data_IF_990504298244
#
_entry.id   IF_990504298244
#
_cell.length_a   1.000
_cell.length_b   1.000
_cell.length_c   1.000
_cell.angle_alpha   90.00
_cell.angle_beta   90.00
_cell.angle_gamma   90.00
#
_symmetry.space_group_name_H-M   'P 1'
#
loop_
_entity.id
_entity.type
_entity.pdbx_description
1 polymer ?
#
# COMPACT_ATOMS: atom_id res chain seq x y z
N UNK A 1 -74.00 -135.69 -82.48
CA UNK A 1 -73.08 -134.89 -82.90
C UNK A 1 -73.01 -133.76 -81.77
N UNK A 2 -72.13 -134.47 -80.56
CA UNK A 2 -72.77 -134.11 -78.99
C UNK A 2 -71.53 -133.64 -78.43
N UNK A 3 -70.29 -133.16 -78.80
CA UNK A 3 -68.66 -133.17 -78.41
C UNK A 3 -68.35 -131.81 -78.37
N UNK A 4 -68.85 -130.96 -79.60
CA UNK A 4 -68.15 -129.25 -79.59
C UNK A 4 -68.56 -128.44 -78.88
N UNK A 5 -69.60 -129.11 -78.35
CA UNK A 5 -70.53 -127.86 -77.30
C UNK A 5 -69.80 -127.56 -75.85
N UNK A 6 -69.81 -128.98 -75.43
CA UNK A 6 -68.77 -129.24 -74.16
C UNK A 6 -67.26 -128.89 -73.92
N UNK A 7 -66.76 -128.63 -74.74
CA UNK A 7 -65.66 -128.15 -74.87
C UNK A 7 -65.14 -126.73 -75.12
N UNK A 8 -65.94 -126.07 -75.87
CA UNK A 8 -66.56 -124.33 -75.44
C UNK A 8 -66.37 -124.01 -73.93
N UNK A 9 -67.70 -124.68 -73.48
CA UNK A 9 -68.10 -124.37 -72.33
C UNK A 9 -67.07 -124.59 -71.00
N UNK A 10 -66.58 -125.93 -71.15
CA UNK A 10 -65.71 -126.53 -70.39
C UNK A 10 -64.06 -125.05 -70.30
N UNK A 11 -63.75 -124.84 -71.13
CA UNK A 11 -62.45 -123.74 -71.93
C UNK A 11 -63.05 -122.18 -71.02
N UNK A 12 -64.32 -121.86 -71.36
CA UNK A 12 -65.00 -120.74 -71.05
C UNK A 12 -64.78 -120.85 -69.26
N UNK A 13 -65.47 -121.93 -68.47
CA UNK A 13 -65.53 -122.11 -67.37
C UNK A 13 -64.34 -122.40 -66.33
N UNK A 14 -62.75 -122.49 -67.48
CA UNK A 14 -61.22 -122.56 -66.57
C UNK A 14 -60.79 -121.19 -66.87
N UNK A 15 -61.37 -120.29 -67.97
CA UNK A 15 -61.07 -118.83 -67.76
C UNK A 15 -61.53 -117.98 -66.81
N UNK A 16 -62.71 -118.57 -66.57
CA UNK A 16 -63.62 -117.66 -65.52
C UNK A 16 -63.07 -117.82 -64.16
N UNK A 17 -62.58 -119.44 -63.98
CA UNK A 17 -61.84 -119.42 -62.71
C UNK A 17 -60.59 -119.11 -62.46
N UNK A 18 -59.90 -118.67 -63.29
CA UNK A 18 -58.98 -118.42 -63.70
C UNK A 18 -59.03 -117.12 -62.94
N UNK A 19 -59.48 -116.38 -63.28
CA UNK A 19 -59.90 -114.79 -63.41
C UNK A 19 -60.68 -114.41 -62.31
N UNK A 20 -61.36 -115.51 -61.29
CA UNK A 20 -61.98 -115.40 -60.00
C UNK A 20 -61.01 -115.71 -59.43
N UNK A 21 -60.09 -116.40 -59.53
CA UNK A 21 -58.38 -116.87 -58.55
C UNK A 21 -58.16 -115.71 -58.35
N UNK A 22 -57.46 -115.24 -59.52
CA UNK A 22 -56.45 -114.12 -59.83
C UNK A 22 -57.55 -112.89 -59.15
N UNK A 23 -58.78 -112.44 -58.87
CA UNK A 23 -59.51 -111.32 -58.31
C UNK A 23 -59.25 -111.86 -57.02
N UNK A 24 -59.79 -112.90 -57.03
CA UNK A 24 -60.12 -113.15 -54.98
C UNK A 24 -58.14 -112.94 -54.32
N UNK A 25 -57.04 -113.23 -55.38
CA UNK A 25 -55.74 -113.19 -54.44
C UNK A 25 -55.46 -111.96 -54.88
N UNK A 26 -56.12 -110.75 -55.74
CA UNK A 26 -55.65 -109.20 -55.64
C UNK A 26 -56.20 -109.15 -54.58
N UNK A 27 -57.62 -109.40 -54.15
CA UNK A 27 -58.70 -108.86 -53.22
C UNK A 27 -57.85 -108.92 -51.97
N UNK A 28 -57.40 -110.56 -52.03
CA UNK A 28 -56.88 -110.89 -50.51
C UNK A 28 -55.67 -109.92 -50.43
N UNK A 29 -54.51 -109.98 -51.23
CA UNK A 29 -53.84 -108.66 -50.86
C UNK A 29 -53.99 -107.57 -50.54
N UNK A 30 -54.82 -106.75 -50.87
CA UNK A 30 -55.07 -105.82 -50.57
C UNK A 30 -55.93 -105.75 -49.05
N UNK A 31 -56.99 -106.98 -48.81
CA UNK A 31 -57.02 -106.96 -47.03
C UNK A 31 -55.71 -106.88 -46.52
N UNK A 32 -54.77 -107.89 -47.11
CA UNK A 32 -54.00 -107.88 -46.48
C UNK A 32 -52.84 -106.50 -45.92
N UNK A 33 -52.66 -105.75 -46.81
CA UNK A 33 -51.86 -104.20 -47.06
C UNK A 33 -52.80 -103.27 -45.86
N UNK A 34 -54.26 -103.71 -46.30
CA UNK A 34 -54.92 -102.93 -45.52
C UNK A 34 -54.91 -103.14 -44.09
N UNK A 35 -54.79 -104.15 -43.70
CA UNK A 35 -54.56 -104.39 -42.38
C UNK A 35 -53.42 -104.45 -41.70
N UNK A 36 -52.45 -104.53 -42.62
CA UNK A 36 -50.63 -103.94 -42.43
C UNK A 36 -51.07 -102.77 -41.82
N UNK A 37 -51.85 -102.20 -42.94
CA UNK A 37 -51.56 -100.51 -42.40
C UNK A 37 -52.25 -100.09 -41.13
N UNK A 38 -53.39 -100.73 -40.98
CA UNK A 38 -54.68 -100.82 -39.81
C UNK A 38 -53.47 -100.62 -38.99
N UNK A 39 -52.97 -102.06 -38.70
CA UNK A 39 -52.14 -102.66 -36.94
C UNK A 39 -51.16 -101.58 -37.52
N UNK A 40 -50.14 -101.28 -37.86
CA UNK A 40 -49.56 -99.80 -38.59
C UNK A 40 -49.93 -98.45 -37.28
N UNK A 41 -51.17 -98.03 -38.30
CA UNK A 41 -51.70 -96.90 -37.62
C UNK A 41 -52.31 -96.80 -36.21
N UNK A 42 -52.78 -98.56 -35.34
CA UNK A 42 -52.94 -98.68 -34.70
C UNK A 42 -51.33 -98.12 -33.40
N UNK A 43 -50.49 -99.11 -33.87
CA UNK A 43 -49.37 -99.06 -33.21
C UNK A 43 -49.06 -97.79 -33.15
N UNK A 44 -48.56 -97.07 -34.42
CA UNK A 44 -48.66 -95.31 -34.12
C UNK A 44 -49.47 -94.35 -33.26
N UNK A 45 -50.48 -94.85 -33.18
CA UNK A 45 -51.71 -94.24 -32.12
C UNK A 45 -50.94 -94.30 -30.43
N UNK A 46 -50.79 -95.99 -30.44
CA UNK A 46 -50.55 -95.88 -28.89
C UNK A 46 -49.57 -95.00 -28.85
N UNK A 47 -48.00 -95.56 -29.76
CA UNK A 47 -47.01 -94.57 -29.46
C UNK A 47 -47.45 -92.92 -29.37
N UNK A 48 -48.42 -92.60 -29.91
CA UNK A 48 -48.84 -90.72 -30.05
C UNK A 48 -49.15 -91.07 -28.60
N UNK A 49 -49.99 -91.89 -28.00
CA UNK A 49 -50.85 -91.48 -26.65
C UNK A 49 -49.84 -91.53 -25.60
N UNK A 50 -48.94 -92.65 -25.42
CA UNK A 50 -47.72 -92.60 -24.62
C UNK A 50 -46.64 -91.41 -24.76
N UNK A 51 -46.27 -90.86 -25.84
CA UNK A 51 -45.83 -89.34 -26.13
C UNK A 51 -46.95 -88.56 -25.56
N UNK A 52 -48.09 -88.74 -25.40
CA UNK A 52 -48.83 -87.19 -24.99
C UNK A 52 -49.21 -87.89 -23.56
N UNK A 53 -48.97 -88.66 -23.09
CA UNK A 53 -48.94 -89.13 -21.15
C UNK A 53 -47.72 -88.98 -20.68
N UNK A 54 -46.70 -88.92 -21.26
CA UNK A 54 -45.09 -88.44 -21.51
C UNK A 54 -44.87 -87.41 -21.20
N UNK A 55 -45.23 -86.30 -22.24
CA UNK A 55 -45.19 -84.66 -22.12
C UNK A 55 -45.94 -84.24 -21.07
N UNK A 56 -47.54 -84.71 -20.81
CA UNK A 56 -48.59 -84.10 -19.92
C UNK A 56 -48.08 -84.62 -18.51
N UNK A 57 -47.18 -85.31 -18.08
CA UNK A 57 -46.31 -85.71 -17.27
C UNK A 57 -45.05 -84.18 -16.59
N UNK A 58 -44.69 -84.47 -17.83
CA UNK A 58 -43.34 -83.38 -18.05
C UNK A 58 -44.45 -81.83 -17.77
N UNK A 59 -44.80 -81.91 -18.47
CA UNK A 59 -45.37 -80.30 -18.21
C UNK A 59 -46.39 -80.14 -17.21
N UNK A 60 -47.02 -81.17 -16.45
CA UNK A 60 -47.32 -80.89 -14.75
C UNK A 60 -46.03 -80.74 -13.85
N UNK A 61 -45.08 -81.56 -14.06
CA UNK A 61 -44.03 -81.32 -13.46
C UNK A 61 -43.44 -80.02 -13.29
N UNK A 62 -43.12 -79.56 -14.71
CA UNK A 62 -42.96 -77.77 -14.78
C UNK A 62 -43.94 -76.92 -14.24
N UNK A 63 -45.17 -77.28 -14.30
CA UNK A 63 -46.00 -76.23 -13.65
C UNK A 63 -45.56 -76.64 -11.70
N UNK A 64 -45.59 -77.71 -11.64
CA UNK A 64 -45.23 -77.42 -9.79
C UNK A 64 -43.75 -76.65 -9.62
N UNK A 65 -42.88 -76.93 -10.22
CA UNK A 65 -41.28 -75.97 -10.80
C UNK A 65 -41.85 -74.88 -10.56
N UNK A 66 -42.83 -74.29 -11.24
CA UNK A 66 -43.00 -72.82 -11.39
C UNK A 66 -43.94 -72.84 -10.42
N UNK A 67 -44.76 -73.20 -9.61
CA UNK A 67 -45.65 -72.85 -8.48
C UNK A 67 -44.54 -72.88 -7.26
N UNK A 68 -43.56 -73.70 -7.09
CA UNK A 68 -42.85 -73.66 -6.00
C UNK A 68 -41.93 -72.28 -5.91
N UNK A 69 -41.16 -72.07 -7.27
CA UNK A 69 -40.35 -70.97 -7.34
C UNK A 69 -41.09 -69.94 -7.17
N UNK A 70 -42.39 -69.60 -7.78
CA UNK A 70 -43.28 -68.54 -7.91
C UNK A 70 -43.27 -68.11 -5.85
N UNK A 71 -43.60 -69.62 -5.58
CA UNK A 71 -43.84 -69.20 -3.63
C UNK A 71 -42.77 -68.51 -3.19
N UNK A 72 -41.51 -69.20 -3.62
CA UNK A 72 -39.75 -68.56 -3.07
C UNK A 72 -40.06 -67.12 -3.83
N UNK A 73 -40.25 -66.74 -4.97
CA UNK A 73 -40.08 -65.48 -5.27
C UNK A 73 -40.58 -64.74 -4.22
N UNK A 74 -42.45 -65.06 -3.72
CA UNK A 74 -43.26 -64.55 -2.98
C UNK A 74 -42.66 -63.73 -1.91
N UNK A 75 -41.98 -65.13 -1.22
CA UNK A 75 -40.94 -64.92 -0.05
C UNK A 75 -40.12 -63.92 -0.14
N UNK A 76 -39.29 -64.03 -1.19
CA UNK A 76 -38.29 -62.66 -1.13
C UNK A 76 -38.80 -61.26 -1.64
N UNK A 77 -40.07 -61.20 -2.37
CA UNK A 77 -41.02 -59.70 -2.55
C UNK A 77 -41.40 -59.48 -0.91
N UNK A 78 -41.15 -60.30 -0.26
CA UNK A 78 -41.90 -59.54 1.03
C UNK A 78 -40.22 -58.35 1.74
N UNK A 79 -39.23 -58.68 1.19
CA UNK A 79 -38.15 -58.77 1.75
C UNK A 79 -37.79 -56.95 1.02
N UNK A 80 -38.67 -56.57 -0.13
CA UNK A 80 -38.44 -55.76 -0.75
C UNK A 80 -38.19 -54.07 -0.25
N UNK A 81 -39.47 -54.18 0.96
CA UNK A 81 -39.56 -52.71 1.91
C UNK A 81 -38.21 -52.34 2.43
N UNK A 82 -37.67 -53.76 2.87
CA UNK A 82 -36.22 -53.75 3.25
C UNK A 82 -35.23 -52.62 2.74
N UNK A 83 -34.91 -53.15 1.38
CA UNK A 83 -33.88 -52.84 0.62
C UNK A 83 -34.27 -51.63 0.38
N UNK A 84 -35.77 -50.86 0.12
CA UNK A 84 -35.88 -49.64 -0.12
C UNK A 84 -36.15 -48.79 1.08
N UNK A 85 -35.94 -49.11 2.61
CA UNK A 85 -35.40 -48.52 3.55
C UNK A 85 -33.95 -48.48 3.45
N UNK A 86 -33.04 -49.27 3.28
CA UNK A 86 -31.77 -49.22 3.25
C UNK A 86 -30.96 -48.23 2.33
N UNK A 87 -32.10 -48.69 0.85
CA UNK A 87 -31.74 -47.27 0.36
C UNK A 87 -31.80 -45.82 1.03
N UNK A 88 -33.32 -45.73 1.15
CA UNK A 88 -33.24 -44.54 1.73
C UNK A 88 -32.14 -44.11 3.19
N UNK A 89 -31.65 -45.19 4.08
CA UNK A 89 -30.89 -44.48 4.92
C UNK A 89 -29.55 -44.44 4.56
N UNK A 90 -29.49 -45.04 3.65
CA UNK A 90 -27.95 -44.63 3.01
C UNK A 90 -28.40 -43.19 2.05
N UNK A 91 -29.08 -43.02 1.56
CA UNK A 91 -29.90 -41.43 0.88
C UNK A 91 -29.65 -40.37 1.91
N UNK A 92 -30.04 -41.03 3.15
CA UNK A 92 -30.13 -39.72 4.01
C UNK A 92 -28.58 -39.50 4.97
N UNK A 93 -27.81 -40.66 5.22
CA UNK A 93 -27.09 -40.81 5.38
C UNK A 93 -25.67 -39.61 4.50
N UNK A 94 -25.96 -40.10 3.31
CA UNK A 94 -25.18 -39.10 2.39
C UNK A 94 -25.82 -37.39 2.41
N UNK A 95 -26.51 -37.44 2.62
CA UNK A 95 -27.28 -36.21 2.44
C UNK A 95 -27.04 -35.39 4.12
N UNK A 96 -26.68 -36.08 5.35
CA UNK A 96 -26.50 -35.66 6.54
C UNK A 96 -24.61 -35.37 6.60
N UNK A 97 -24.13 -35.83 5.85
CA UNK A 97 -22.65 -36.06 5.91
C UNK A 97 -22.29 -35.08 4.68
N UNK A 98 -23.15 -34.77 3.66
CA UNK A 98 -23.17 -33.41 2.90
C UNK A 98 -23.10 -31.86 3.36
N UNK A 99 -24.23 -32.17 3.74
CA UNK A 99 -24.71 -30.85 5.10
C UNK A 99 -23.60 -30.62 6.14
N UNK A 100 -23.19 -31.77 6.83
CA UNK A 100 -22.17 -31.29 7.47
C UNK A 100 -20.56 -30.79 7.16
N UNK A 101 -20.10 -31.26 6.02
CA UNK A 101 -19.25 -31.00 5.18
C UNK A 101 -19.17 -29.33 4.82
N UNK A 102 -20.09 -29.40 4.29
CA UNK A 102 -21.26 -27.69 3.64
C UNK A 102 -21.27 -26.82 4.94
N UNK A 103 -21.57 -27.17 6.20
CA UNK A 103 -21.59 -26.48 7.38
C UNK A 103 -19.93 -26.04 7.83
N UNK A 104 -19.20 -27.25 7.50
CA UNK A 104 -18.05 -27.43 8.30
C UNK A 104 -17.20 -25.96 7.29
N UNK A 105 -17.22 -26.32 6.10
CA UNK A 105 -16.90 -25.46 5.47
C UNK A 105 -17.23 -24.30 5.22
N UNK A 106 -18.51 -23.79 5.34
CA UNK A 106 -18.70 -22.36 5.21
C UNK A 106 -18.30 -21.36 7.12
N UNK A 107 -18.22 -22.45 8.03
CA UNK A 107 -18.23 -22.18 9.11
C UNK A 107 -16.21 -21.51 8.70
N UNK A 108 -15.47 -22.36 8.53
CA UNK A 108 -13.82 -21.55 7.83
C UNK A 108 -13.96 -20.76 7.19
N UNK A 109 -14.71 -20.66 6.34
CA UNK A 109 -14.88 -19.43 5.59
C UNK A 109 -15.16 -18.37 6.02
N UNK A 110 -15.93 -18.44 6.87
CA UNK A 110 -16.90 -16.71 8.00
C UNK A 110 -15.51 -16.86 8.89
N UNK A 111 -14.75 -18.01 9.56
CA UNK A 111 -13.56 -17.51 10.20
C UNK A 111 -12.96 -17.10 9.54
N UNK A 112 -12.09 -17.22 8.49
CA UNK A 112 -10.82 -16.59 7.84
C UNK A 112 -11.34 -15.19 7.03
N UNK A 113 -12.65 -14.80 6.74
CA UNK A 113 -13.34 -13.40 6.94
C UNK A 113 -13.23 -12.43 7.84
N UNK A 114 -13.51 -13.20 9.18
CA UNK A 114 -13.45 -12.26 10.46
C UNK A 114 -12.06 -12.08 10.72
N UNK A 115 -10.87 -12.98 10.83
CA UNK A 115 -9.46 -13.14 10.80
C UNK A 115 -9.33 -11.58 9.48
N UNK A 116 -9.14 -11.51 8.13
CA UNK A 116 -9.02 -10.89 7.43
C UNK A 116 -9.42 -9.22 7.74
N UNK A 117 -11.28 -9.39 8.18
CA UNK A 117 -11.83 -8.26 9.07
C UNK A 117 -11.04 -7.34 10.04
N UNK A 118 -10.46 -8.20 10.85
CA UNK A 118 -9.90 -7.91 12.16
C UNK A 118 -8.82 -7.61 12.05
N UNK A 119 -7.96 -8.28 10.73
CA UNK A 119 -6.60 -7.46 10.45
C UNK A 119 -6.57 -6.04 9.82
N UNK A 120 -7.89 -5.73 9.05
CA UNK A 120 -8.18 -4.53 8.17
C UNK A 120 -7.87 -3.38 9.29
N UNK A 121 -8.61 -3.77 10.55
CA UNK A 121 -9.55 -3.20 11.20
C UNK A 121 -8.05 -2.49 12.34
N UNK A 122 -6.91 -3.27 12.68
CA UNK A 122 -5.98 -3.10 13.66
C UNK A 122 -4.94 -2.48 12.58
N UNK A 123 -4.48 -2.73 11.08
CA UNK A 123 -3.73 -1.58 10.07
C UNK A 123 -4.65 -0.47 10.35
N UNK A 124 -6.41 -0.48 9.99
CA UNK A 124 -6.76 1.07 9.80
C UNK A 124 -6.64 1.78 11.59
N UNK A 125 -6.57 1.25 12.40
CA UNK A 125 -6.53 1.88 13.86
C UNK A 125 -4.83 2.22 13.87
N UNK A 126 -3.98 1.60 13.36
CA UNK A 126 -2.90 1.50 13.59
C UNK A 126 -2.40 2.73 13.21
N UNK A 127 -2.98 3.22 11.67
CA UNK A 127 -2.99 4.07 10.97
C UNK A 127 -3.42 5.19 11.05
N UNK A 128 -4.58 5.26 12.09
CA UNK A 128 -5.13 6.64 12.64
C UNK A 128 -3.88 6.58 13.74
N UNK A 129 -3.57 6.12 14.53
CA UNK A 129 -2.81 6.44 15.92
C UNK A 129 -1.62 6.85 15.13
N UNK A 130 -0.65 6.74 14.06
CA UNK A 130 0.52 7.40 13.34
C UNK A 130 0.02 8.71 12.77
N UNK A 131 -1.38 8.69 12.25
CA UNK A 131 -1.55 10.20 12.01
C UNK A 131 -1.78 10.90 12.75
N UNK A 132 -2.48 10.64 13.76
CA UNK A 132 -2.63 11.39 15.06
C UNK A 132 -1.32 11.69 15.63
N UNK A 133 -0.47 10.76 15.74
CA UNK A 133 1.06 11.47 16.47
C UNK A 133 1.69 12.26 15.43
N UNK A 134 1.55 11.73 14.20
CA UNK A 134 2.45 13.03 13.28
C UNK A 134 1.75 14.60 13.45
N UNK A 135 0.51 14.34 13.50
CA UNK A 135 -0.76 15.54 13.15
C UNK A 135 0.06 16.35 14.51
N UNK A 136 -0.19 15.63 15.87
CA UNK A 136 0.24 16.28 16.81
C UNK A 136 2.14 16.75 17.02
N UNK A 137 2.93 16.60 16.30
CA UNK A 137 4.65 16.61 16.60
C UNK A 137 4.19 17.96 15.43
N UNK A 138 3.10 17.51 13.69
CA UNK A 138 3.42 18.90 13.19
C UNK A 138 2.97 20.13 13.84
N UNK A 139 1.99 20.37 14.40
CA UNK A 139 1.44 21.21 15.72
C UNK A 139 2.29 21.68 16.79
N UNK A 140 3.01 20.83 17.16
CA UNK A 140 4.11 21.26 17.99
C UNK A 140 5.23 21.94 17.68
N UNK A 141 5.66 21.78 16.39
CA UNK A 141 6.93 22.29 15.44
C UNK A 141 6.23 23.60 15.35
N UNK A 142 5.11 23.64 14.64
CA UNK A 142 4.07 24.89 14.37
C UNK A 142 4.30 26.10 15.74
N UNK A 143 3.62 25.37 16.64
CA UNK A 143 3.48 25.73 18.14
C UNK A 143 5.54 26.65 18.49
N UNK A 144 6.14 25.74 18.30
CA UNK A 144 7.52 25.95 18.63
C UNK A 144 8.29 27.24 17.74
N UNK A 145 8.27 26.99 16.27
CA UNK A 145 8.09 28.27 15.55
C UNK A 145 7.62 29.52 15.92
N UNK A 146 6.61 29.46 16.22
CA UNK A 146 6.24 30.65 16.65
C UNK A 146 6.30 31.31 17.80
N UNK A 147 6.61 30.52 18.74
CA UNK A 147 7.66 31.26 20.32
C UNK A 147 8.50 31.69 20.01
N UNK A 148 9.60 31.30 19.13
CA UNK A 148 10.56 31.33 18.61
C UNK A 148 10.46 32.93 18.23
N UNK A 149 9.36 32.79 16.61
CA UNK A 149 9.64 34.10 16.20
C UNK A 149 9.34 35.14 17.49
N UNK A 150 7.99 34.76 18.48
CA UNK A 150 7.44 35.74 19.33
C UNK A 150 9.00 36.29 20.15
N UNK A 151 9.79 34.89 20.96
CA UNK A 151 10.83 35.19 21.58
C UNK A 151 11.83 35.98 20.59
N UNK A 152 12.21 35.99 19.22
CA UNK A 152 12.93 36.82 18.65
C UNK A 152 12.44 38.21 18.90
N UNK A 153 11.09 38.37 18.19
CA UNK A 153 10.77 39.71 18.36
C UNK A 153 10.55 40.52 19.63
N UNK A 154 10.47 40.05 21.15
CA UNK A 154 10.36 40.28 21.79
C UNK A 154 11.85 40.76 23.02
N UNK A 155 13.05 40.27 21.87
CA UNK A 155 14.22 40.63 22.48
C UNK A 155 14.61 41.62 21.78
N UNK A 156 14.17 41.66 20.39
CA UNK A 156 14.15 43.08 19.61
C UNK A 156 13.65 44.07 20.10
N UNK A 157 12.45 44.19 21.11
CA UNK A 157 11.39 45.33 21.59
C UNK A 157 12.43 45.46 22.12
N UNK A 158 13.29 44.80 23.45
CA UNK A 158 13.93 44.82 24.28
C UNK A 158 14.93 45.51 24.04
N UNK A 159 16.25 45.43 23.15
CA UNK A 159 17.28 46.04 22.84
C UNK A 159 16.91 47.41 22.23
N UNK A 160 15.49 47.63 21.58
CA UNK A 160 15.19 49.06 21.63
C UNK A 160 14.49 49.54 22.76
N UNK A 161 14.08 49.28 23.68
CA UNK A 161 13.49 50.25 24.90
C UNK A 161 14.75 50.14 25.34
N UNK A 162 16.25 49.22 25.22
CA UNK A 162 16.91 49.75 26.51
C UNK A 162 17.98 50.58 25.45
N UNK A 163 18.33 50.61 23.91
CA UNK A 163 18.76 51.81 23.29
C UNK A 163 17.66 52.89 23.44
N UNK A 164 16.51 53.48 23.70
CA UNK A 164 15.42 54.23 23.93
C UNK A 164 16.60 55.06 25.56
N UNK A 165 16.55 53.83 26.59
CA UNK A 165 17.01 54.46 28.04
C UNK A 165 18.28 54.84 27.79
N UNK A 166 18.81 54.29 26.99
CA UNK A 166 20.98 54.98 26.96
C UNK A 166 20.50 56.51 26.35
N UNK A 167 19.40 56.63 25.79
CA UNK A 167 19.63 57.59 24.91
C UNK A 167 18.68 59.10 25.85
N UNK A 168 18.06 58.77 26.60
CA UNK A 168 17.43 59.19 28.13
C UNK A 168 18.36 59.64 29.04
N UNK A 169 18.79 58.47 29.24
CA UNK A 169 19.59 58.48 30.34
C UNK A 169 21.03 59.29 30.38
N UNK A 170 21.47 59.12 29.05
CA UNK A 170 22.54 59.83 28.41
C UNK A 170 23.74 58.38 28.59
N UNK A 171 25.07 58.42 27.88
CA UNK A 171 25.91 57.41 27.74
C UNK A 171 27.28 57.61 28.82
N UNK A 172 26.98 58.66 29.93
CA UNK A 172 27.47 59.26 30.86
C UNK A 172 28.21 58.01 32.36
N UNK A 173 27.53 56.25 32.47
CA UNK A 173 27.92 55.82 32.97
C UNK A 173 27.91 53.93 32.23
N UNK A 174 29.17 53.76 32.47
CA UNK A 174 28.68 51.71 32.31
C UNK A 174 28.63 51.31 30.70
N UNK A 175 29.97 51.87 30.34
CA UNK A 175 30.15 51.47 28.67
C UNK A 175 31.58 51.85 28.58
N UNK A 176 32.30 51.36 29.59
CA UNK A 176 34.18 51.13 30.00
C UNK A 176 34.36 50.36 28.95
N UNK A 177 35.19 50.62 27.78
CA UNK A 177 36.16 49.68 26.89
C UNK A 177 37.29 50.37 26.82
N UNK A 178 38.45 50.11 27.26
CA UNK A 178 39.89 50.50 27.65
C UNK A 178 40.61 50.53 25.79
N UNK A 179 40.92 51.05 25.36
CA UNK A 179 41.60 50.68 24.12
C UNK A 179 42.87 49.99 24.11
N UNK A 180 43.18 49.60 25.48
CA UNK A 180 44.09 48.71 25.83
C UNK A 180 44.25 47.48 25.56
N UNK A 181 42.39 46.57 26.53
CA UNK A 181 42.14 45.68 26.03
C UNK A 181 42.02 45.04 24.46
N UNK A 182 41.69 46.46 23.78
CA UNK A 182 41.50 45.97 22.43
C UNK A 182 43.11 45.40 21.92
N UNK A 183 44.19 46.09 22.28
CA UNK A 183 45.72 46.24 21.92
C UNK A 183 46.46 45.04 22.20
N UNK A 184 45.95 44.34 23.60
CA UNK A 184 45.87 43.13 24.03
C UNK A 184 45.63 41.87 23.11
N UNK A 185 44.74 42.14 22.35
CA UNK A 185 44.29 41.38 21.38
C UNK A 185 44.57 40.93 20.25
N UNK A 186 45.48 42.33 19.91
CA UNK A 186 46.41 42.13 18.51
C UNK A 186 47.44 41.40 18.40
N UNK A 187 48.13 40.84 17.42
CA UNK A 187 48.83 40.00 17.30
C UNK A 187 50.71 41.09 17.81
N UNK A 188 51.27 40.12 17.98
CA UNK A 188 52.66 40.74 18.85
C UNK A 188 53.40 41.79 17.52
N UNK A 189 53.61 43.09 18.43
CA UNK A 189 54.45 43.81 17.25
C UNK A 189 53.32 44.60 16.33
N UNK A 190 52.53 44.43 16.08
CA UNK A 190 51.12 45.45 15.80
C UNK A 190 51.35 46.59 16.40
N UNK A 191 51.52 47.76 14.89
CA UNK A 191 51.99 49.22 15.21
C UNK A 191 50.89 49.98 14.75
N UNK A 192 51.38 51.45 14.69
CA UNK A 192 50.49 52.34 14.37
C UNK A 192 50.36 52.38 12.55
N UNK A 193 50.92 52.01 12.15
CA UNK A 193 51.86 51.58 10.58
C UNK A 193 50.40 50.15 9.66
N UNK A 194 50.51 49.40 11.13
CA UNK A 194 49.15 48.25 10.84
C UNK A 194 48.05 48.96 11.44
N UNK A 195 48.13 49.50 11.83
CA UNK A 195 46.59 50.11 12.41
C UNK A 195 46.20 51.23 11.36
N UNK A 196 46.83 52.41 10.90
CA UNK A 196 46.59 52.79 9.78
C UNK A 196 46.19 52.17 8.36
N UNK A 197 47.49 51.24 7.98
CA UNK A 197 46.82 50.40 6.56
C UNK A 197 45.19 49.74 7.12
N UNK A 198 45.24 48.94 8.25
CA UNK A 198 43.90 48.60 8.31
C UNK A 198 42.62 49.29 8.37
N UNK A 199 43.01 50.59 9.01
CA UNK A 199 41.42 51.70 8.91
C UNK A 199 41.14 52.20 7.43
N UNK A 200 42.12 52.54 6.67
CA UNK A 200 42.54 52.40 5.25
C UNK A 200 41.81 51.70 4.47
N UNK A 201 41.41 50.25 4.68
CA UNK A 201 41.09 49.13 4.23
C UNK A 201 39.77 49.20 4.56
N UNK A 202 39.18 49.65 5.83
CA UNK A 202 37.95 49.44 6.47
C UNK A 202 37.14 50.72 5.61
N UNK A 203 38.07 51.73 5.56
CA UNK A 203 37.38 52.97 5.07
C UNK A 203 36.95 52.53 3.29
N UNK A 204 37.97 51.91 3.02
CA UNK A 204 37.68 51.59 1.32
C UNK A 204 36.42 50.87 1.31
N UNK A 205 35.96 49.21 2.00
CA UNK A 205 35.59 48.37 2.17
C UNK A 205 33.57 49.21 2.53
N UNK A 206 34.33 50.36 3.48
CA UNK A 206 32.79 51.48 3.57
C UNK A 206 32.40 51.82 2.27
N UNK A 207 33.50 52.59 1.40
CA UNK A 207 33.28 53.60 0.49
C UNK A 207 32.72 52.42 -0.83
N UNK A 208 33.01 50.85 -0.85
CA UNK A 208 32.30 50.01 -1.64
C UNK A 208 31.17 49.21 -1.44
N UNK A 209 31.13 49.51 -0.42
CA UNK A 209 29.27 49.17 0.34
C UNK A 209 28.66 50.33 0.21
N UNK A 210 28.66 51.35 0.01
CA UNK A 210 28.17 52.59 -0.72
C UNK A 210 27.74 52.76 -2.06
N UNK A 211 28.80 52.58 -2.69
CA UNK A 211 28.66 52.29 -4.17
C UNK A 211 27.72 51.19 -4.55
N UNK A 212 28.09 49.66 -3.88
CA UNK A 212 27.31 48.92 -4.42
C UNK A 212 25.98 48.80 -4.20
N UNK A 213 25.56 49.64 -3.14
CA UNK A 213 24.06 50.36 -2.27
C UNK A 213 23.77 48.75 -1.30
N UNK A 214 25.09 48.08 -0.62
CA UNK A 214 24.77 47.57 0.44
C UNK A 214 24.75 47.70 1.75
N UNK A 215 24.21 49.09 2.08
CA UNK A 215 23.95 49.75 3.32
C UNK A 215 23.24 49.43 4.07
N UNK A 216 22.14 49.43 3.19
CA UNK A 216 20.80 49.32 3.37
C UNK A 216 20.00 48.28 2.58
N UNK A 217 18.65 47.78 2.86
CA UNK A 217 17.62 47.31 2.30
C UNK A 217 16.53 47.29 2.24
N UNK A 218 14.99 48.06 1.34
CA UNK A 218 13.92 47.85 1.88
C UNK A 218 13.20 47.05 0.92
N UNK A 219 11.79 46.91 1.37
CA UNK A 219 10.68 46.12 0.26
C UNK A 219 9.98 46.56 -0.73
N UNK A 220 10.07 48.30 -0.68
CA UNK A 220 9.80 48.72 -2.03
C UNK A 220 9.97 48.12 -3.24
N UNK A 221 8.51 47.90 -4.02
CA UNK A 221 8.60 47.35 -5.37
C UNK A 221 8.88 48.51 -6.27
N UNK A 222 8.93 49.73 -6.11
CA UNK A 222 9.29 51.34 -7.10
C UNK A 222 10.62 51.50 -6.86
N UNK A 223 11.20 51.20 -7.94
CA UNK A 223 12.76 51.56 -8.23
C UNK A 223 13.45 52.56 -7.45
N UNK A 224 12.64 53.94 -7.36
CA UNK A 224 13.42 55.21 -7.29
C UNK A 224 13.01 55.67 -5.56
N UNK A 225 11.80 55.07 -5.54
CA UNK A 225 11.41 55.33 -3.72
C UNK A 225 12.28 54.19 -3.06
N UNK A 226 12.76 52.99 -3.62
CA UNK A 226 13.77 52.37 -2.85
C UNK A 226 15.01 52.95 -2.87
N UNK A 227 15.31 53.26 -3.88
CA UNK A 227 16.78 53.81 -3.81
C UNK A 227 17.00 55.13 -3.23
N UNK A 228 15.83 55.79 -3.36
CA UNK A 228 16.04 57.14 -2.86
C UNK A 228 15.39 56.83 -1.03
N UNK A 229 15.03 55.52 -0.76
CA UNK A 229 14.52 55.46 0.83
C UNK A 229 16.25 54.62 1.13
N UNK A 230 17.08 54.10 0.58
CA UNK A 230 18.31 53.23 0.77
C UNK A 230 19.32 54.76 1.00
N UNK A 231 19.10 55.56 0.02
CA UNK A 231 20.18 56.62 0.42
C UNK A 231 20.01 57.41 1.29
N UNK A 232 18.87 57.83 1.89
CA UNK A 232 18.33 58.89 3.10
C UNK A 232 18.52 58.15 4.13
N UNK A 233 18.49 56.70 4.43
CA UNK A 233 18.87 56.13 5.66
C UNK A 233 20.64 55.59 5.65
N UNK A 234 21.03 55.32 4.39
CA UNK A 234 22.35 55.49 4.68
C UNK A 234 23.23 56.63 5.12
N UNK A 235 22.91 58.19 4.40
CA UNK A 235 23.15 59.25 4.61
C UNK A 235 22.91 59.51 6.29
N UNK A 236 21.46 59.01 6.81
CA UNK A 236 21.53 59.13 8.13
C UNK A 236 22.32 58.19 8.90
N UNK A 237 22.74 56.86 9.02
CA UNK A 237 23.26 56.58 9.74
C UNK A 237 24.99 56.86 9.39
N UNK A 238 25.63 57.24 8.43
CA UNK A 238 26.64 57.58 7.91
C UNK A 238 27.11 59.21 8.96
N UNK A 239 26.14 59.80 9.11
CA UNK A 239 26.13 60.96 9.88
C UNK A 239 26.20 60.91 11.09
N UNK A 240 25.64 59.80 11.78
CA UNK A 240 25.28 59.57 13.15
C UNK A 240 27.07 58.91 13.16
N UNK A 241 27.69 58.21 12.36
CA UNK A 241 29.04 57.36 12.77
C UNK A 241 30.19 58.55 12.22
N UNK A 242 29.81 59.26 11.74
CA UNK A 242 31.18 60.43 11.81
C UNK A 242 30.83 60.93 12.65
N UNK A 243 29.90 61.28 12.90
CA UNK A 243 29.51 62.62 14.28
C UNK A 243 30.06 61.95 15.55
N UNK A 244 30.13 60.55 15.76
CA UNK A 244 30.50 59.66 16.88
C UNK A 244 31.97 59.32 16.70
N UNK A 245 32.77 59.57 15.31
CA UNK A 245 34.58 59.33 14.92
C UNK A 245 35.02 60.86 15.16
N UNK A 246 34.14 61.73 14.62
CA UNK A 246 34.78 63.31 15.57
C UNK A 246 34.79 63.21 17.10
N UNK A 247 34.26 62.53 17.84
CA UNK A 247 33.87 62.72 19.27
C UNK A 247 34.65 61.78 19.36
N UNK A 248 35.46 60.77 18.84
CA UNK A 248 36.08 59.65 19.67
C UNK A 248 37.60 60.25 20.32
N UNK A 249 37.68 59.55 21.55
CA UNK A 249 38.71 59.71 22.20
C UNK A 249 39.62 58.33 22.81
N UNK A 250 40.61 58.52 23.55
CA UNK A 250 41.17 57.22 23.76
C UNK A 250 40.26 56.83 24.88
N UNK A 251 39.34 57.17 25.69
CA UNK A 251 38.27 57.14 27.14
C UNK A 251 37.11 56.86 26.94
N UNK A 252 36.67 57.04 25.28
CA UNK A 252 35.12 56.89 25.12
C UNK A 252 34.94 55.88 24.13
N UNK A 253 36.06 55.16 23.97
CA UNK A 253 35.46 54.31 22.87
C UNK A 253 33.88 53.40 23.14
N UNK A 254 33.71 52.40 24.12
CA UNK A 254 32.64 51.68 24.77
C UNK A 254 31.49 52.71 24.40
N UNK A 255 31.84 53.97 25.09
CA UNK A 255 30.43 55.35 24.58
C UNK A 255 29.99 55.34 23.05
N UNK A 256 30.96 55.32 22.23
CA UNK A 256 30.86 55.66 20.87
C UNK A 256 30.38 54.36 20.38
N UNK A 257 31.02 53.18 20.43
CA UNK A 257 30.19 51.76 19.88
C UNK A 257 29.25 51.39 20.44
N UNK A 258 28.56 52.26 21.86
CA UNK A 258 27.26 51.44 22.14
C UNK A 258 26.09 52.76 21.59
N UNK A 259 26.46 54.44 21.25
CA UNK A 259 25.70 55.37 20.85
C UNK A 259 25.57 54.98 19.34
N UNK A 260 26.69 54.23 18.96
CA UNK A 260 26.11 53.99 17.58
C UNK A 260 25.50 52.42 17.04
N UNK A 261 25.47 51.72 17.91
CA UNK A 261 24.68 50.29 17.97
C UNK A 261 23.23 50.80 18.69
N UNK A 262 22.81 51.95 19.12
CA UNK A 262 21.88 52.18 19.96
C UNK A 262 21.01 52.73 18.80
N UNK A 263 21.52 54.04 17.73
CA UNK A 263 21.03 54.59 16.76
C UNK A 263 20.67 53.64 15.53
N UNK A 264 21.76 52.35 15.26
CA UNK A 264 21.16 51.27 14.48
C UNK A 264 19.98 50.47 14.75
N UNK A 265 19.88 50.23 15.89
CA UNK A 265 18.75 49.57 16.09
C UNK A 265 17.26 50.54 16.60
N UNK A 266 17.08 51.69 16.73
CA UNK A 266 16.38 52.95 16.58
C UNK A 266 16.27 53.02 14.76
N UNK A 267 16.99 53.28 14.29
CA UNK A 267 16.88 53.57 13.13
C UNK A 267 16.18 52.57 11.95
N UNK A 268 16.78 51.17 12.46
CA UNK A 268 15.91 49.79 11.78
C UNK A 268 14.24 49.43 12.81
N UNK A 269 14.27 50.15 13.87
CA UNK A 269 13.02 50.10 14.36
C UNK A 269 12.09 50.58 13.65
N UNK A 270 12.66 51.93 13.52
CA UNK A 270 11.43 52.82 12.83
C UNK A 270 11.52 52.71 11.28
N UNK A 271 12.54 51.92 10.23
CA UNK A 271 12.57 51.54 8.84
C UNK A 271 11.75 50.52 9.01
N UNK A 272 10.88 49.63 10.03
CA UNK A 272 9.99 48.91 9.65
C UNK A 272 8.26 49.48 8.82
N UNK A 273 8.11 50.74 9.58
CA UNK A 273 7.25 51.70 8.61
C UNK A 273 7.62 52.28 7.58
N UNK A 274 8.91 52.16 6.98
CA UNK A 274 9.13 52.56 5.48
C UNK A 274 9.52 51.71 4.88
N UNK A 275 8.62 50.63 4.79
CA UNK A 275 8.55 49.55 3.97
C UNK A 275 9.63 48.24 4.34
N UNK A 276 9.85 47.68 5.87
CA UNK A 276 11.36 47.05 6.29
C UNK A 276 12.30 47.74 5.71
N UNK A 277 12.44 49.26 5.91
CA UNK A 277 13.46 49.80 5.47
C UNK A 277 14.74 49.06 6.71
N UNK A 278 16.24 49.06 6.53
CA UNK A 278 17.32 48.43 7.54
C UNK A 278 18.34 48.86 6.67
N UNK A 279 19.27 48.85 7.59
CA UNK A 279 20.84 48.97 7.60
C UNK A 279 20.98 47.68 8.06
N UNK A 280 22.00 46.83 7.33
CA UNK A 280 22.23 45.72 7.27
C UNK A 280 22.96 45.67 7.73
N UNK A 281 23.32 44.40 8.99
CA UNK A 281 24.05 44.16 10.27
C UNK A 281 26.30 44.02 9.57
N UNK A 282 25.82 44.00 8.66
CA UNK A 282 27.20 43.87 8.28
C UNK A 282 28.08 45.05 7.80
N UNK A 283 27.13 46.19 7.58
CA UNK A 283 27.85 47.38 7.16
C UNK A 283 27.60 48.37 8.72
N UNK A 284 27.13 47.96 9.77
CA UNK A 284 26.93 48.23 11.20
C UNK A 284 27.98 47.52 11.78
N UNK A 285 29.16 46.38 11.46
CA UNK A 285 29.70 45.92 12.14
C UNK A 285 31.23 46.50 10.89
N UNK A 286 30.99 47.07 10.20
CA UNK A 286 32.21 48.04 9.39
C UNK A 286 32.38 49.05 10.01
N UNK A 287 31.14 49.94 10.21
CA UNK A 287 31.29 51.05 10.70
C UNK A 287 31.79 51.17 12.86
N UNK A 288 31.45 50.07 13.77
CA UNK A 288 31.77 49.37 14.55
C UNK A 288 33.72 49.22 14.46
N UNK A 289 34.00 48.34 13.20
CA UNK A 289 35.47 48.18 13.15
C UNK A 289 36.26 49.95 13.28
N UNK A 290 35.84 50.50 11.89
CA UNK A 290 36.04 51.66 11.96
C UNK A 290 36.56 52.62 13.11
N UNK A 291 35.57 52.79 14.03
CA UNK A 291 35.24 53.11 15.73
C UNK A 291 36.61 52.53 16.15
N UNK A 292 36.50 51.49 16.44
CA UNK A 292 37.55 50.76 17.26
C UNK A 292 38.98 50.69 16.51
N UNK A 293 39.46 50.68 15.48
CA UNK A 293 41.27 50.86 15.08
C UNK A 293 41.02 52.28 14.95
N UNK A 294 39.99 53.29 14.65
CA UNK A 294 40.71 54.57 14.78
C UNK A 294 41.05 55.01 16.21
N UNK A 295 40.47 54.15 17.22
CA UNK A 295 40.90 54.37 18.70
C UNK A 295 41.82 54.07 19.10
N UNK A 296 41.98 52.53 18.38
CA UNK A 296 43.72 52.06 18.35
C UNK A 296 44.89 52.96 17.66
N UNK A 297 44.76 53.37 16.46
CA UNK A 297 45.37 54.68 15.65
C UNK A 297 45.79 55.94 16.69
N UNK A 298 44.84 56.57 17.23
CA UNK A 298 44.80 57.59 18.70
C UNK A 298 45.72 57.04 19.81
N UNK A 299 45.76 55.91 20.69
CA UNK A 299 45.98 55.28 21.47
C UNK A 299 47.82 55.14 21.07
N UNK A 300 48.23 54.23 20.21
CA UNK A 300 49.31 54.15 19.42
C UNK A 300 50.16 55.09 19.70
N UNK A 301 49.42 56.11 19.12
CA UNK A 301 50.39 57.74 18.64
C UNK A 301 50.27 58.45 19.66
N UNK A 302 49.35 58.24 20.77
CA UNK A 302 49.82 58.91 22.16
C UNK A 302 50.54 58.28 22.95
N UNK A 303 50.77 56.75 22.97
CA UNK A 303 52.40 56.21 23.70
C UNK A 303 53.46 56.39 23.17
N UNK A 304 53.56 56.63 21.96
CA UNK A 304 54.68 57.29 21.32
C UNK A 304 55.19 58.66 21.33
N UNK A 305 54.63 59.62 21.92
CA UNK A 305 54.55 61.02 22.47
C UNK A 305 55.00 60.88 23.60
N UNK A 306 54.34 59.76 24.32
CA UNK A 306 54.46 59.76 25.88
C UNK A 306 55.89 59.32 26.27
N UNK A 307 56.96 58.21 25.33
CA UNK A 307 57.87 57.65 25.58
C UNK A 307 59.25 59.13 25.51
N UNK A 308 59.47 58.90 26.51
CA UNK A 308 60.90 60.71 26.12
C UNK A 308 61.44 59.65 25.55
N UNK A 309 62.36 60.65 24.18
CA UNK A 309 63.51 60.26 23.93
C UNK A 309 65.10 59.81 25.20
N UNK A 310 65.07 58.75 25.43
CA UNK A 310 66.22 58.03 26.06
C UNK A 310 67.53 59.56 25.87
N UNK A 311 67.80 60.34 26.58
CA UNK A 311 68.71 61.27 26.38
C UNK A 311 70.51 60.58 25.88
N UNK A 312 70.79 60.57 24.82
CA UNK A 312 71.70 60.08 24.75
C UNK A 312 72.95 60.89 24.87
N UNK A 313 73.13 60.75 26.59
CA UNK A 313 74.27 61.21 27.34
C UNK A 313 75.63 60.51 27.34
N UNK A 314 76.44 60.84 26.48
CA UNK A 314 78.08 60.79 26.32
C UNK A 314 78.45 59.38 26.87
#
# INVERSE_FOLDING_TARGET
>A
MLSGVLFVLASVLIIVLLWVFNSLKLSRNNIQSLQENLDHSRSKLADYETQVDELNYEMTQLRMQLGSARTELNKYKQYQDICDIEQYIINRSLQAENFVEVTKLDASIMLDDLKAYIAQVKAYLQNLQTQAEADIERQARKALQAYYQQAKEQQRLQEVVEALEHKIKGYQHGFDLPVTQLLDQLISGYNDTDAARHLLTIRTQIEQAKEQQQVASCNYVDEDRRKSTIEILSLAFNSRAEFYLSQLNTHNLGEMLQSLKDDYRLMNYKGQSLSQAMIQESYLNLRLEELKFAAVLLELQQNQVSEPSAVIAS
#
